data_IF_421196663870
#
_entry.id   IF_421196663870
#
_cell.length_a   1.000
_cell.length_b   1.000
_cell.length_c   1.000
_cell.angle_alpha   90.00
_cell.angle_beta   90.00
_cell.angle_gamma   90.00
#
_symmetry.space_group_name_H-M   'P 1'
#
loop_
_entity.id
_entity.type
_entity.pdbx_description
1 polymer ?
#
# COMPACT_ATOMS: atom_id res chain seq x y z
N UNK A 1 -2.65 15.04 6.00
CA UNK A 1 -3.77 13.43 5.79
C UNK A 1 -3.81 12.95 4.57
N UNK A 2 -2.50 11.91 4.70
CA UNK A 2 -2.56 11.06 3.44
C UNK A 2 -4.00 9.64 3.58
N UNK A 3 -4.56 10.30 2.44
CA UNK A 3 -6.02 8.36 2.27
C UNK A 3 -5.21 7.83 1.82
N UNK A 4 -5.79 6.27 1.95
CA UNK A 4 -5.69 5.37 1.41
C UNK A 4 -5.79 5.49 -0.27
N UNK A 5 -6.34 5.59 -0.51
CA UNK A 5 -6.63 6.18 -2.22
C UNK A 5 -5.69 7.13 -2.76
N UNK A 6 -5.19 7.67 -1.77
CA UNK A 6 -3.70 8.66 -2.10
C UNK A 6 -2.75 7.72 -2.08
N UNK A 7 -2.36 6.83 -1.59
CA UNK A 7 -1.22 5.33 -1.48
C UNK A 7 -1.55 4.86 -2.76
N UNK A 8 -2.78 4.48 -2.72
CA UNK A 8 -2.95 3.66 -4.29
C UNK A 8 -2.62 4.39 -5.43
N UNK A 9 -3.21 5.39 -5.44
CA UNK A 9 -2.53 6.31 -6.97
C UNK A 9 -0.86 6.45 -6.98
N UNK A 10 -0.45 6.79 -6.17
CA UNK A 10 0.60 6.66 -5.70
C UNK A 10 1.70 5.38 -5.57
N UNK A 11 1.36 4.31 -5.34
CA UNK A 11 1.78 3.62 -5.97
C UNK A 11 1.40 2.80 -6.90
N UNK A 12 0.06 2.66 -7.93
CA UNK A 12 -0.38 2.46 -9.06
C UNK A 12 -0.72 0.91 -8.56
N UNK A 13 -1.24 1.08 -7.57
CA UNK A 13 -2.17 0.00 -6.91
C UNK A 13 -3.73 0.07 -6.16
N UNK A 14 -4.38 -1.43 -6.84
CA UNK A 14 -5.99 -0.94 -6.29
C UNK A 14 -5.97 -0.23 -4.26
N UNK A 15 -7.14 0.46 -3.60
CA UNK A 15 -7.20 0.63 -2.49
C UNK A 15 -7.17 -0.40 -2.03
N UNK A 16 -7.50 -1.60 -2.65
CA UNK A 16 -7.68 -3.17 -2.06
C UNK A 16 -6.62 -3.72 -1.52
N UNK A 17 -5.46 -3.44 -2.76
CA UNK A 17 -4.20 -3.56 -2.57
C UNK A 17 -2.86 -3.19 -1.35
N UNK A 18 -3.27 -2.13 -1.16
CA UNK A 18 -2.89 -1.00 -0.54
C UNK A 18 -3.36 -1.88 1.43
N UNK A 19 -4.94 -1.95 1.16
CA UNK A 19 -5.67 -2.83 2.04
C UNK A 19 -4.80 -4.04 2.70
N UNK A 20 -4.80 -4.69 1.72
CA UNK A 20 -4.00 -6.17 1.81
C UNK A 20 -2.68 -5.82 2.42
N UNK A 21 -1.62 -5.08 1.69
CA UNK A 21 -0.96 -5.05 1.98
C UNK A 21 -0.10 -4.10 3.09
N UNK A 22 -0.85 -3.75 4.25
CA UNK A 22 -0.87 -2.79 5.25
C UNK A 22 -1.34 -4.12 6.16
N UNK A 23 -2.33 -4.99 6.06
CA UNK A 23 -2.49 -6.42 6.66
C UNK A 23 -1.50 -7.00 6.61
N UNK A 24 -0.27 -6.99 5.84
CA UNK A 24 0.44 -8.29 5.54
C UNK A 24 0.03 -9.64 5.18
N UNK A 25 -0.75 -9.35 3.92
CA UNK A 25 -1.79 -10.64 3.16
C UNK A 25 -0.50 -11.29 2.80
N UNK A 26 -0.30 -12.52 2.37
CA UNK A 26 0.68 -13.03 1.87
C UNK A 26 0.64 -12.84 -0.05
N UNK A 27 -0.46 -12.66 -0.19
CA UNK A 27 -1.03 -12.20 -1.87
C UNK A 27 -0.01 -11.27 -2.27
N UNK A 28 0.68 -10.47 -1.52
CA UNK A 28 1.31 -9.12 -1.76
C UNK A 28 2.29 -9.59 -1.49
N UNK A 29 3.05 -8.90 -3.03
CA UNK A 29 4.89 -9.34 -2.61
C UNK A 29 5.54 -8.06 -1.75
N UNK A 30 6.83 -8.48 -0.97
CA UNK A 30 7.44 -8.00 0.29
C UNK A 30 8.00 -6.74 -0.19
N UNK A 31 8.59 -6.36 -1.75
CA UNK A 31 8.85 -5.02 -2.15
C UNK A 31 7.28 -4.16 -2.47
N UNK A 32 6.11 -4.31 -2.43
CA UNK A 32 5.29 -3.42 -2.72
C UNK A 32 4.94 -3.15 -1.49
N UNK A 33 4.82 -3.88 -0.56
CA UNK A 33 4.44 -3.75 1.04
C UNK A 33 5.19 -3.07 1.83
N UNK A 34 6.74 -2.90 1.24
CA UNK A 34 8.05 -2.09 1.76
C UNK A 34 7.49 -0.39 1.20
N UNK A 35 7.14 -0.76 -0.13
CA UNK A 35 6.94 0.78 -1.30
C UNK A 35 5.24 1.58 -0.40
N UNK A 36 4.48 0.64 -0.13
CA UNK A 36 3.24 0.96 0.15
C UNK A 36 3.34 1.62 1.78
N UNK A 37 4.28 1.01 2.78
CA UNK A 37 4.67 1.34 4.01
C UNK A 37 4.91 2.77 4.28
N UNK A 38 6.31 2.97 2.72
CA UNK A 38 7.34 3.96 2.58
C UNK A 38 6.43 5.38 2.18
N UNK A 39 5.29 5.19 1.61
CA UNK A 39 4.29 6.10 1.17
C UNK A 39 3.03 6.08 2.36
N UNK A 40 2.69 5.09 3.49
CA UNK A 40 1.78 5.41 4.31
C UNK A 40 2.26 6.08 5.28
N UNK A 41 3.72 6.35 5.35
CA UNK A 41 4.80 6.97 6.72
C UNK A 41 5.19 8.20 6.45
N UNK A 42 4.63 8.99 5.35
CA UNK A 42 4.90 10.30 4.63
C UNK A 42 3.41 11.32 5.29
#
# INVERSE_FOLDING_TARGET
MIRLKDIAESAGVSVMTVSKALRNEPDISEATKARIRGIADR
#
